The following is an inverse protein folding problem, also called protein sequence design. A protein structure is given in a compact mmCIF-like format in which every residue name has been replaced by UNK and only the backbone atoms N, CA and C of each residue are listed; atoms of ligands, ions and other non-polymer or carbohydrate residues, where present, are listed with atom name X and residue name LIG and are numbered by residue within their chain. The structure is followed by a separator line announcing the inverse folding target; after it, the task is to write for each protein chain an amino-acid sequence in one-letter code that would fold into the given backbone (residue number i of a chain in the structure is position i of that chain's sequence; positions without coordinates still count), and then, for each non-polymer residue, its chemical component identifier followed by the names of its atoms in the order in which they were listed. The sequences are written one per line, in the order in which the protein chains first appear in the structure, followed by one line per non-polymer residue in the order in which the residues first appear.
data_IF_567353406080
#
_entry.id   IF_567353406080
#
_cell.length_a   1.000
_cell.length_b   1.000
_cell.length_c   1.000
_cell.angle_alpha   90.00
_cell.angle_beta   90.00
_cell.angle_gamma   90.00
#
_symmetry.space_group_name_H-M   'P 1'
#
loop_
_entity.id
_entity.type
_entity.pdbx_description
1 polymer ?
#
# COMPACT_ATOMS: atom_id res chain seq x y z
N UNK A 1 -46.74 45.38 -9.50
CA UNK A 1 -47.35 44.15 -11.11
C UNK A 1 -46.56 44.65 -12.08
N UNK A 2 -45.41 43.80 -12.26
CA UNK A 2 -44.79 43.87 -13.93
C UNK A 2 -44.04 42.25 -14.33
N UNK A 3 -45.02 41.89 -15.38
CA UNK A 3 -45.07 40.76 -15.64
C UNK A 3 -43.63 40.24 -16.64
N UNK A 4 -42.87 39.10 -16.65
CA UNK A 4 -41.66 38.97 -17.51
C UNK A 4 -42.61 37.59 -18.46
N UNK A 5 -42.31 38.11 -19.56
CA UNK A 5 -42.88 36.82 -20.26
C UNK A 5 -41.66 35.74 -20.76
N UNK A 6 -42.19 34.45 -20.79
CA UNK A 6 -41.63 33.65 -21.00
C UNK A 6 -41.66 33.25 -22.46
N UNK A 7 -40.49 33.54 -23.10
CA UNK A 7 -40.45 32.50 -24.27
C UNK A 7 -39.59 31.48 -24.25
N UNK A 8 -40.36 30.76 -24.86
CA UNK A 8 -38.83 29.34 -24.57
C UNK A 8 -38.38 29.15 -26.33
N UNK A 9 -36.84 29.11 -26.03
CA UNK A 9 -36.55 27.82 -26.90
C UNK A 9 -34.46 27.14 -26.76
N UNK A 10 -34.53 26.33 -26.61
CA UNK A 10 -33.05 25.78 -26.57
C UNK A 10 -32.97 24.46 -25.88
N UNK A 11 -33.47 23.26 -26.28
CA UNK A 11 -33.21 22.24 -25.82
C UNK A 11 -31.94 21.07 -25.97
N UNK A 12 -30.92 22.37 -26.18
CA UNK A 12 -30.08 21.69 -26.58
C UNK A 12 -28.56 22.13 -25.26
N UNK A 13 -29.00 22.55 -24.57
CA UNK A 13 -28.06 22.88 -23.11
C UNK A 13 -28.48 21.70 -22.22
N UNK A 14 -28.92 20.84 -22.25
CA UNK A 14 -29.38 19.85 -21.02
C UNK A 14 -28.80 18.46 -21.57
N UNK A 15 -28.59 18.41 -22.79
CA UNK A 15 -27.54 17.00 -23.55
C UNK A 15 -26.07 17.58 -23.51
N UNK A 16 -25.57 18.89 -23.23
CA UNK A 16 -24.40 18.80 -22.98
C UNK A 16 -23.96 18.58 -21.57
N UNK A 17 -24.58 18.45 -20.89
CA UNK A 17 -24.48 18.01 -19.34
C UNK A 17 -24.29 16.66 -19.13
N UNK A 18 -25.00 15.65 -19.73
CA UNK A 18 -25.17 14.49 -19.78
C UNK A 18 -23.76 13.40 -20.37
N UNK A 19 -22.63 14.41 -20.85
CA UNK A 19 -21.83 13.61 -21.48
C UNK A 19 -20.41 13.35 -20.72
N UNK A 20 -20.53 14.53 -19.56
CA UNK A 20 -19.49 14.74 -18.67
C UNK A 20 -19.36 13.73 -17.41
N UNK A 21 -20.14 12.48 -17.58
CA UNK A 21 -20.46 11.82 -16.49
C UNK A 21 -20.21 10.13 -17.16
N UNK A 22 -18.97 10.07 -17.81
CA UNK A 22 -18.60 8.52 -18.39
C UNK A 22 -17.33 8.33 -19.49
N UNK A 23 -16.41 9.00 -18.54
CA UNK A 23 -15.44 8.35 -18.96
C UNK A 23 -14.02 8.58 -17.95
N UNK A 24 -13.60 7.53 -16.83
CA UNK A 24 -13.01 7.26 -15.92
C UNK A 24 -11.88 7.23 -16.97
N UNK A 25 -10.46 8.60 -17.34
CA UNK A 25 -9.47 7.94 -17.95
C UNK A 25 -8.86 6.52 -17.37
N UNK A 26 -8.18 5.67 -18.71
CA UNK A 26 -6.82 4.69 -17.77
C UNK A 26 -6.35 4.83 -16.51
N UNK A 27 -5.78 6.14 -16.77
CA UNK A 27 -4.95 7.14 -15.44
C UNK A 27 -5.65 6.55 -13.92
N UNK A 28 -6.18 7.22 -14.04
CA UNK A 28 -7.34 7.07 -12.73
C UNK A 28 -7.99 5.91 -12.36
N UNK A 29 -8.46 4.94 -13.14
CA UNK A 29 -8.45 3.81 -13.16
C UNK A 29 -7.68 2.79 -12.60
N UNK A 30 -6.08 2.88 -13.57
CA UNK A 30 -4.97 2.56 -12.59
C UNK A 30 -4.21 2.93 -10.99
N UNK A 31 -4.87 4.30 -10.83
CA UNK A 31 -4.44 5.36 -9.28
C UNK A 31 -5.41 4.36 -8.61
N UNK A 32 -6.75 4.47 -8.69
CA UNK A 32 -7.70 3.72 -8.02
C UNK A 32 -7.20 2.35 -7.66
N UNK A 33 -6.84 1.52 -8.79
CA UNK A 33 -6.45 0.28 -8.70
C UNK A 33 -5.26 0.51 -7.33
N UNK A 34 -4.06 0.83 -7.65
CA UNK A 34 -3.14 0.82 -6.82
C UNK A 34 -3.50 1.30 -5.74
N UNK A 35 -4.39 2.32 -5.29
CA UNK A 35 -4.47 2.78 -3.97
C UNK A 35 -5.62 1.60 -3.42
N UNK A 36 -6.31 0.91 -4.44
CA UNK A 36 -6.90 -0.59 -3.30
C UNK A 36 -6.15 -1.30 -3.24
N UNK A 37 -4.84 -1.65 -3.66
CA UNK A 37 -3.58 -2.46 -3.50
C UNK A 37 -2.95 -2.24 -2.34
N UNK A 38 -2.66 -0.68 -1.90
CA UNK A 38 -2.33 -0.28 -0.64
C UNK A 38 -3.26 -0.41 0.55
N UNK A 39 -4.00 -0.15 0.10
CA UNK A 39 -5.42 -0.69 1.16
C UNK A 39 -5.28 -1.94 1.70
N UNK A 40 -5.75 -3.21 1.21
CA UNK A 40 -5.55 -4.30 1.05
C UNK A 40 -4.08 -4.50 2.12
N UNK A 41 -3.12 -3.81 1.27
CA UNK A 41 -1.96 -3.83 2.52
C UNK A 41 -1.76 -3.51 3.81
N UNK A 42 -2.60 -2.34 4.23
CA UNK A 42 -2.79 -1.59 4.93
C UNK A 42 -3.91 -2.44 6.22
N UNK A 43 -4.88 -2.89 5.24
CA UNK A 43 -5.64 -3.75 6.33
C UNK A 43 -5.11 -5.27 6.96
N UNK A 44 -3.92 -5.51 6.25
CA UNK A 44 -3.23 -6.98 6.53
C UNK A 44 -2.25 -6.47 7.98
N UNK A 45 -1.46 -5.47 7.32
CA UNK A 45 -0.79 -4.79 8.81
C UNK A 45 -1.23 -4.66 9.79
N UNK A 46 -2.52 -4.03 9.86
CA UNK A 46 -3.28 -3.82 11.06
C UNK A 46 -3.80 -4.65 11.90
N UNK A 47 -4.13 -5.99 10.86
CA UNK A 47 -4.81 -7.07 11.76
C UNK A 47 -3.16 -7.66 12.07
N UNK A 48 -1.74 -7.84 11.48
CA UNK A 48 -1.03 -8.43 11.99
C UNK A 48 -0.27 -7.76 13.06
N UNK A 49 -0.91 -6.13 13.55
CA UNK A 49 -0.34 -5.46 14.35
C UNK A 49 -0.96 -5.53 15.74
N UNK A 50 -2.24 -5.90 15.05
CA UNK A 50 -3.06 -6.11 16.95
C UNK A 50 -3.15 -7.56 17.12
N UNK A 51 -2.13 -8.01 17.10
CA UNK A 51 -2.20 -9.92 17.26
C UNK A 51 -1.38 -9.70 18.56
N UNK A 52 -2.04 -9.06 19.62
CA UNK A 52 -0.97 -8.98 20.90
C UNK A 52 -0.74 -10.71 21.67
N UNK A 53 -1.31 -10.99 21.65
CA UNK A 53 -1.16 -12.46 21.78
C UNK A 53 0.16 -13.78 21.39
N UNK A 54 0.39 -13.01 19.75
CA UNK A 54 1.49 -13.14 18.91
C UNK A 54 2.87 -12.85 19.35
N UNK A 55 4.04 -13.36 19.20
CA UNK A 55 5.34 -12.73 19.20
C UNK A 55 6.14 -11.32 18.31
N UNK A 56 4.55 -11.20 17.46
CA UNK A 56 4.86 -9.98 16.54
C UNK A 56 4.65 -8.96 17.10
N UNK A 57 5.40 -7.91 17.00
CA UNK A 57 5.27 -6.41 17.68
C UNK A 57 5.41 -5.26 16.43
N UNK A 58 4.77 -5.27 15.52
CA UNK A 58 5.00 -4.34 14.07
C UNK A 58 5.50 -2.84 14.57
N UNK A 59 6.65 -2.68 14.27
CA UNK A 59 7.68 -1.50 14.40
C UNK A 59 7.68 -0.65 13.00
N UNK A 60 7.70 -0.95 12.17
CA UNK A 60 7.09 -0.47 10.96
C UNK A 60 6.94 -1.75 10.16
N UNK A 61 6.36 -0.81 8.80
CA UNK A 61 5.37 -1.56 7.33
C UNK A 61 5.39 -0.64 6.46
N UNK A 62 5.99 -0.91 5.03
CA UNK A 62 5.48 -0.39 4.11
C UNK A 62 5.45 -1.24 2.92
N UNK A 63 4.76 -1.36 1.76
CA UNK A 63 4.50 -1.89 0.49
C UNK A 63 6.01 -1.58 -0.64
N UNK A 64 6.17 -2.22 -0.71
CA UNK A 64 7.23 -2.37 -1.68
C UNK A 64 6.59 -2.70 -3.26
N UNK A 65 7.90 -2.62 -4.12
CA UNK A 65 7.75 -3.29 -5.64
C UNK A 65 7.34 -2.85 -6.74
N UNK A 66 6.15 -3.44 -7.41
CA UNK A 66 5.61 -2.84 -8.34
C UNK A 66 4.19 -2.40 -8.17
N UNK A 67 3.72 -2.27 -7.15
CA UNK A 67 2.85 -1.68 -6.53
C UNK A 67 2.69 -0.14 -5.59
N UNK A 68 4.26 -0.52 -4.96
CA UNK A 68 4.62 0.76 -4.42
C UNK A 68 5.26 1.96 -5.79
N UNK A 69 5.79 1.39 -6.34
CA UNK A 69 6.44 1.96 -8.06
C UNK A 69 5.23 2.52 -8.75
N UNK A 70 4.29 1.84 -8.79
CA UNK A 70 3.14 1.94 -10.15
C UNK A 70 2.89 1.54 -10.99
N UNK A 71 3.76 0.12 -11.31
CA UNK A 71 4.04 0.02 -12.64
C UNK A 71 3.77 -1.42 -12.54
N UNK A 72 3.25 -2.28 -11.45
CA UNK A 72 2.07 -3.54 -11.48
C UNK A 72 1.22 -3.83 -12.77
N UNK A 73 0.85 -4.99 -12.20
CA UNK A 73 -0.11 -5.56 -13.77
C UNK A 73 -0.91 -6.28 -12.60
N UNK A 74 -2.31 -6.86 -13.50
CA UNK A 74 -3.02 -8.05 -12.65
C UNK A 74 -2.63 -9.07 -12.07
N UNK A 75 -1.63 -9.78 -12.30
CA UNK A 75 -0.79 -10.58 -11.63
C UNK A 75 -0.01 -10.34 -10.85
N UNK A 76 0.21 -9.33 -10.10
CA UNK A 76 1.09 -8.65 -9.58
C UNK A 76 0.86 -9.32 -8.13
N UNK A 77 2.21 -9.56 -7.35
CA UNK A 77 1.91 -9.52 -5.78
C UNK A 77 1.83 -8.34 -5.40
N UNK A 78 1.61 -7.96 -4.01
CA UNK A 78 1.23 -7.23 -3.15
C UNK A 78 2.48 -7.08 -1.62
N UNK A 79 3.79 -7.37 -2.25
CA UNK A 79 5.18 -7.00 -1.29
C UNK A 79 4.95 -6.04 -0.50
N UNK A 80 4.48 -6.58 0.84
CA UNK A 80 5.02 -6.20 2.61
C UNK A 80 6.22 -6.54 3.10
N UNK A 81 6.77 -5.32 3.42
CA UNK A 81 7.97 -5.32 4.57
C UNK A 81 7.45 -4.92 5.73
N UNK A 82 7.68 -5.91 6.51
CA UNK A 82 7.43 -5.62 8.19
C UNK A 82 8.88 -5.96 8.71
N UNK A 83 9.26 -4.31 9.55
CA UNK A 83 10.12 -4.74 10.56
C UNK A 83 9.09 -4.54 12.11
N UNK A 84 9.67 -5.89 12.89
CA UNK A 84 9.00 -5.91 13.96
C UNK A 84 10.00 -6.24 15.15
N UNK A 85 9.76 -5.61 16.61
CA UNK A 85 10.52 -5.87 17.55
C UNK A 85 10.53 -7.29 18.21
N UNK A 86 9.25 -8.42 17.80
CA UNK A 86 9.51 -9.49 18.35
C UNK A 86 9.28 -10.84 16.71
N UNK A 87 9.81 -11.62 16.40
CA UNK A 87 9.59 -12.79 15.89
C UNK A 87 9.93 -13.89 15.79
N UNK A 88 9.70 -15.10 15.43
CA UNK A 88 10.09 -16.37 16.07
C UNK A 88 11.28 -16.25 15.05
N UNK A 89 12.40 -16.72 15.47
CA UNK A 89 13.40 -17.03 14.91
C UNK A 89 13.62 -18.60 13.63
N UNK A 90 12.61 -19.39 13.66
CA UNK A 90 12.03 -20.42 13.11
C UNK A 90 12.14 -19.68 11.53
N UNK A 91 12.49 -20.26 10.54
CA UNK A 91 11.69 -19.72 9.34
C UNK A 91 10.15 -20.07 8.95
N UNK A 92 10.20 -21.26 9.18
CA UNK A 92 8.82 -22.18 9.07
C UNK A 92 7.43 -21.19 10.37
N UNK A 93 7.94 -21.41 11.39
CA UNK A 93 7.31 -20.62 12.32
C UNK A 93 6.85 -19.23 11.99
N UNK A 94 7.98 -18.58 11.47
CA UNK A 94 7.58 -16.82 10.82
C UNK A 94 6.66 -17.15 9.97
N UNK A 95 6.86 -18.01 8.98
CA UNK A 95 5.77 -18.06 7.90
C UNK A 95 4.81 -18.09 8.21
N UNK A 96 4.30 -19.17 9.15
CA UNK A 96 3.15 -20.04 9.73
C UNK A 96 2.49 -18.82 10.66
N UNK A 97 3.27 -17.84 10.84
CA UNK A 97 2.55 -16.17 11.65
C UNK A 97 2.21 -15.47 10.56
N UNK A 98 3.37 -15.17 10.01
CA UNK A 98 2.90 -14.33 8.37
C UNK A 98 1.64 -14.71 7.77
N UNK A 99 1.65 -15.76 7.47
CA UNK A 99 0.39 -16.30 6.05
C UNK A 99 -0.72 -16.64 6.38
N UNK A 100 -0.96 -16.85 8.06
CA UNK A 100 -2.08 -17.95 8.64
C UNK A 100 -3.55 -17.15 8.16
N UNK A 101 -3.72 -15.68 8.11
CA UNK A 101 -4.48 -15.12 7.72
C UNK A 101 -4.68 -13.92 6.49
N UNK A 102 -3.50 -14.44 5.75
CA UNK A 102 -3.09 -13.56 4.53
C UNK A 102 -3.84 -12.99 3.50
N UNK A 103 -4.27 -11.92 3.24
CA UNK A 103 -5.35 -11.44 1.85
C UNK A 103 -4.63 -11.95 1.06
N UNK A 104 -5.15 -12.24 -0.48
CA UNK A 104 -5.40 -12.71 -1.55
C UNK A 104 -4.08 -11.83 -2.26
N UNK A 105 -3.05 -12.28 -2.43
CA UNK A 105 -2.17 -11.48 -3.37
C UNK A 105 -1.21 -10.70 -2.37
N UNK A 106 -0.99 -11.26 -1.10
CA UNK A 106 -0.11 -10.49 -0.47
C UNK A 106 0.81 -11.34 -0.37
N UNK A 107 1.99 -10.75 -0.34
CA UNK A 107 3.57 -11.16 -0.18
C UNK A 107 4.09 -10.66 1.43
N UNK A 108 4.02 -10.86 2.66
CA UNK A 108 4.71 -10.57 3.29
C UNK A 108 6.02 -11.24 4.11
N UNK A 109 6.83 -10.45 4.03
CA UNK A 109 8.40 -10.83 4.27
C UNK A 109 8.83 -9.68 5.84
N UNK A 110 9.47 -10.14 6.83
CA UNK A 110 9.23 -9.99 8.19
C UNK A 110 10.72 -9.93 8.71
N UNK A 111 11.07 -8.89 9.37
CA UNK A 111 12.42 -8.93 9.79
C UNK A 111 12.51 -8.22 11.23
N UNK A 112 13.15 -8.55 11.95
CA UNK A 112 13.69 -8.02 13.31
C UNK A 112 14.19 -7.06 12.95
N UNK A 113 14.65 -5.83 13.95
CA UNK A 113 14.79 -4.47 13.66
C UNK A 113 16.52 -4.77 13.23
N UNK A 114 17.52 -5.46 13.94
CA UNK A 114 18.43 -6.11 13.69
C UNK A 114 18.79 -6.50 12.10
N UNK A 115 18.18 -7.36 11.81
CA UNK A 115 18.25 -7.89 10.67
C UNK A 115 17.54 -7.19 9.44
N UNK A 116 16.36 -5.58 9.28
CA UNK A 116 16.50 -5.00 8.31
C UNK A 116 17.83 -3.99 8.65
N UNK A 117 18.47 -3.74 9.98
CA UNK A 117 19.40 -2.71 9.62
C UNK A 117 20.66 -3.44 8.91
N UNK A 118 20.99 -4.63 9.35
CA UNK A 118 21.95 -5.63 8.38
C UNK A 118 21.74 -5.63 7.02
N UNK A 119 20.65 -5.91 6.59
CA UNK A 119 20.30 -5.90 5.28
C UNK A 119 20.08 -4.40 4.62
N UNK A 120 20.06 -3.13 5.35
CA UNK A 120 20.52 -2.06 5.02
C UNK A 120 21.82 -1.87 4.84
N UNK A 121 22.52 -2.39 5.91
CA UNK A 121 24.33 -2.00 5.74
C UNK A 121 24.98 -2.84 4.25
N UNK A 122 24.21 -4.24 4.36
CA UNK A 122 24.42 -4.89 2.88
C UNK A 122 23.53 -4.78 1.57
N UNK A 123 23.10 -3.47 1.37
CA UNK A 123 22.16 -3.08 0.63
C UNK A 123 21.67 -3.88 -0.21
N UNK A 124 20.86 -4.75 0.40
CA UNK A 124 19.89 -5.80 0.47
C UNK A 124 19.07 -5.35 -0.60
N UNK A 125 18.47 -5.64 -1.82
CA UNK A 125 17.42 -5.08 -2.79
C UNK A 125 15.45 -4.55 -1.73
N UNK A 126 15.36 -5.63 -1.16
CA UNK A 126 14.29 -5.40 -0.12
C UNK A 126 14.02 -3.95 0.75
N UNK A 127 15.29 -3.85 1.41
CA UNK A 127 15.81 -2.86 2.11
C UNK A 127 15.81 -1.91 1.25
N UNK A 128 16.71 -1.84 0.75
CA UNK A 128 16.66 -0.42 -0.14
C UNK A 128 15.37 0.19 -1.24
N UNK A 129 14.70 -0.95 -1.71
CA UNK A 129 13.35 -0.93 -2.43
C UNK A 129 12.43 -0.14 -0.88
N UNK A 130 12.22 -0.63 0.39
CA UNK A 130 11.69 0.23 1.56
C UNK A 130 12.03 1.21 2.15
N UNK A 131 13.49 1.21 1.56
CA UNK A 131 13.84 2.70 2.30
C UNK A 131 13.71 4.08 0.97
N UNK A 132 13.86 3.60 -0.28
CA UNK A 132 13.80 4.61 -1.42
C UNK A 132 12.31 5.04 -2.38
N UNK A 133 11.67 3.66 -2.53
CA UNK A 133 10.26 3.66 -3.39
C UNK A 133 9.42 2.93 -2.43
N UNK A 134 9.56 2.45 -1.19
CA UNK A 134 8.05 1.82 -0.05
C UNK A 134 7.20 3.00 0.10
N UNK A 135 5.85 2.51 0.09
CA UNK A 135 5.02 2.99 0.37
C UNK A 135 4.39 2.53 1.75
N UNK A 136 5.13 3.53 2.71
CA UNK A 136 4.87 3.40 4.02
C UNK A 136 3.66 3.62 4.87
N UNK A 137 3.03 2.55 5.17
CA UNK A 137 2.42 1.68 5.99
C UNK A 137 2.11 2.46 7.37
N UNK A 138 2.86 2.47 8.31
CA UNK A 138 3.52 2.91 9.51
C UNK A 138 4.58 2.83 9.53
N UNK A 139 5.15 4.27 10.61
CA UNK A 139 6.30 4.00 10.63
C UNK A 139 6.74 5.46 11.59
N UNK A 140 6.37 4.74 13.04
CA UNK A 140 6.46 5.81 14.06
C UNK A 140 7.18 6.56 14.47
N UNK A 141 8.52 4.63 14.67
CA UNK A 141 10.23 5.34 15.09
C UNK A 141 10.71 5.49 13.93
N UNK A 142 10.54 5.46 12.49
CA UNK A 142 11.18 6.18 11.69
C UNK A 142 12.20 5.27 11.30
N UNK A 143 12.14 3.82 11.33
CA UNK A 143 12.81 2.57 10.57
C UNK A 143 12.97 3.66 9.37
N UNK A 144 12.58 3.53 8.23
CA UNK A 144 12.73 3.61 6.95
C UNK A 144 13.00 4.91 6.75
N UNK A 145 13.20 6.10 7.35
CA UNK A 145 14.06 7.03 7.02
C UNK A 145 15.69 6.94 7.58
N UNK A 146 16.08 5.77 7.69
CA UNK A 146 17.46 5.74 7.67
C UNK A 146 18.39 5.62 6.33
N UNK A 147 19.05 6.40 6.28
CA UNK A 147 20.06 6.82 4.90
C UNK A 147 20.78 5.52 4.62
N UNK A 148 21.04 4.99 3.38
CA UNK A 148 21.70 4.13 3.57
C UNK A 148 23.58 5.13 3.33
N UNK A 149 24.12 4.28 3.98
CA UNK A 149 25.53 4.64 3.97
C UNK A 149 26.30 4.93 2.69
N UNK A 150 26.84 5.65 2.46
CA UNK A 150 27.33 6.08 1.12
C UNK A 150 28.33 5.42 0.29
#
# INVERSE_FOLDING_TARGET
MWRINVVGKGDDDVRAGLFRLGRVSALEKRQAQRLMLIDLARVYVERVASRDDEPIRVAAAAVIGSVARGDFNPASDIDVIIVSEGLPDSPLARADLLYRDVGPGIEPKAFTRDEFERMVARRNPLAIAALTEGVVILDPGGVFRMRPSH
#
